data_IF_415629046039
#
_entry.id   IF_415629046039
#
_cell.length_a   1.000
_cell.length_b   1.000
_cell.length_c   1.000
_cell.angle_alpha   90.00
_cell.angle_beta   90.00
_cell.angle_gamma   90.00
#
_symmetry.space_group_name_H-M   'P 1'
#
loop_
_entity.id
_entity.type
_entity.pdbx_description
1 polymer ?
#
# COMPACT_ATOMS: atom_id res chain seq x y z
N UNK A 1 19.26 -5.09 1.21
CA UNK A 1 18.03 -5.97 1.46
C UNK A 1 17.10 -4.10 1.55
N UNK A 2 15.71 -4.46 0.73
CA UNK A 2 15.08 -3.40 1.30
C UNK A 2 14.33 -3.10 2.75
N UNK A 3 14.74 -2.66 3.24
CA UNK A 3 13.85 -2.41 4.73
C UNK A 3 12.52 -2.64 4.76
N UNK A 4 12.53 -3.78 4.63
CA UNK A 4 10.08 -3.87 4.94
C UNK A 4 10.21 -3.12 6.23
N UNK A 5 10.06 -1.62 6.16
CA UNK A 5 9.81 -1.00 7.03
C UNK A 5 8.14 -1.21 6.85
N UNK A 6 7.83 -1.93 8.12
CA UNK A 6 5.87 -2.02 8.20
C UNK A 6 5.33 -0.55 8.79
N UNK A 7 4.14 -0.14 8.68
CA UNK A 7 3.48 1.24 9.32
C UNK A 7 3.08 0.59 10.51
N UNK A 8 3.52 1.14 11.18
CA UNK A 8 2.91 1.04 13.17
C UNK A 8 1.04 1.39 13.15
N UNK A 9 0.33 0.92 13.51
CA UNK A 9 -0.81 0.94 13.90
C UNK A 9 -1.42 2.62 13.85
N UNK A 10 -0.60 3.22 15.17
CA UNK A 10 -0.42 4.84 14.69
C UNK A 10 -0.21 5.59 13.47
N UNK A 11 0.20 5.11 12.79
CA UNK A 11 0.46 5.82 11.19
C UNK A 11 -0.19 5.35 10.33
N UNK A 12 -1.18 4.04 10.81
CA UNK A 12 -1.94 3.46 9.60
C UNK A 12 -3.50 4.43 10.13
N UNK A 13 -3.36 4.29 11.43
CA UNK A 13 -4.81 5.09 11.94
C UNK A 13 -4.70 6.89 11.34
N UNK A 14 -3.89 7.54 11.46
CA UNK A 14 -3.50 8.41 10.55
C UNK A 14 -3.92 8.33 8.84
N UNK A 15 -3.57 7.60 8.21
CA UNK A 15 -3.67 6.89 7.00
C UNK A 15 -4.99 6.29 6.44
N UNK A 16 -5.86 6.12 7.46
CA UNK A 16 -7.29 5.74 7.41
C UNK A 16 -8.29 6.26 6.87
N UNK A 17 -8.59 7.46 6.93
CA UNK A 17 -9.47 8.09 6.79
C UNK A 17 -9.41 9.13 5.74
N UNK A 18 -7.60 8.89 4.64
CA UNK A 18 -7.79 9.15 3.36
C UNK A 18 -7.88 7.72 2.67
N UNK A 19 -8.12 6.80 2.82
CA UNK A 19 -8.18 5.59 2.07
C UNK A 19 -9.38 5.92 1.67
N UNK A 20 -9.59 5.43 0.09
CA UNK A 20 -10.87 5.40 -0.50
C UNK A 20 -11.66 4.25 0.13
N UNK A 21 -13.26 4.67 -0.09
CA UNK A 21 -13.85 3.55 0.67
C UNK A 21 -14.07 2.54 -0.30
N UNK A 22 -14.13 1.46 0.54
CA UNK A 22 -14.38 -0.35 -0.10
C UNK A 22 -15.91 0.09 -0.61
N UNK A 23 -16.29 -0.71 -1.81
CA UNK A 23 -17.35 -1.12 -1.96
C UNK A 23 -17.81 -2.30 -1.71
N UNK A 24 -17.85 -2.54 -0.39
CA UNK A 24 -18.72 -3.62 0.39
C UNK A 24 -17.99 -4.98 0.53
N UNK A 25 -16.55 -4.83 -0.17
CA UNK A 25 -16.00 -6.05 -0.06
C UNK A 25 -14.82 -5.58 1.48
N UNK A 26 -14.57 -6.76 2.22
CA UNK A 26 -13.66 -6.91 3.35
C UNK A 26 -12.26 -6.78 2.40
N UNK A 27 -11.60 -5.71 3.32
CA UNK A 27 -10.13 -4.94 2.29
C UNK A 27 -9.08 -6.30 2.97
N UNK A 28 -8.73 -6.76 2.17
CA UNK A 28 -7.47 -7.63 2.56
C UNK A 28 -6.13 -6.80 2.47
N UNK A 29 -5.30 -7.11 3.82
CA UNK A 29 -4.43 -6.43 4.58
C UNK A 29 -3.85 -4.81 3.88
N UNK A 30 -5.02 -3.73 4.34
CA UNK A 30 -4.61 -2.66 3.72
C UNK A 30 -3.03 -2.14 4.30
N UNK A 31 -2.91 -2.35 5.54
CA UNK A 31 -1.47 -2.10 5.58
C UNK A 31 -0.08 -2.49 4.90
N UNK A 32 -0.47 -4.04 4.63
CA UNK A 32 0.47 -4.53 3.52
C UNK A 32 0.79 -3.79 2.37
N UNK A 33 -0.52 -3.56 1.67
CA UNK A 33 -0.62 -2.95 0.56
C UNK A 33 0.01 -1.31 0.55
N UNK A 34 -0.77 -0.55 1.72
CA UNK A 34 -0.13 1.09 1.68
C UNK A 34 1.22 0.82 2.41
N UNK A 35 2.12 0.26 2.45
CA UNK A 35 3.67 0.24 3.23
C UNK A 35 3.61 -0.41 1.69
N UNK A 36 3.36 -1.38 0.77
CA UNK A 36 4.07 -1.35 -0.85
C UNK A 36 3.71 -0.47 -1.24
N UNK A 37 2.89 0.76 -1.46
CA UNK A 37 2.64 1.99 -2.01
C UNK A 37 3.67 3.19 -1.58
N UNK A 38 3.98 2.88 -0.26
CA UNK A 38 5.10 3.83 0.24
C UNK A 38 6.48 3.76 -0.31
N UNK A 39 6.76 2.49 0.05
CA UNK A 39 8.10 2.04 -0.52
C UNK A 39 8.29 2.09 -2.26
N UNK A 40 7.34 2.01 -2.68
CA UNK A 40 7.55 2.36 -4.37
C UNK A 40 8.14 3.95 -4.66
N UNK A 41 6.63 4.53 -3.71
CA UNK A 41 6.75 6.24 -4.20
C UNK A 41 8.40 6.65 -3.84
N UNK A 42 9.18 5.96 -2.43
CA UNK A 42 10.19 6.57 -1.89
C UNK A 42 11.19 6.43 -2.45
N UNK A 43 10.73 4.89 -3.79
CA UNK A 43 12.57 4.58 -3.79
C UNK A 43 12.11 4.65 -5.60
N UNK A 44 11.27 5.41 -5.96
CA UNK A 44 10.81 5.55 -7.40
C UNK A 44 10.39 4.64 -8.22
N UNK A 45 10.66 3.54 -7.79
CA UNK A 45 10.40 2.60 -8.33
C UNK A 45 9.32 1.67 -9.25
N UNK A 46 9.15 0.97 -10.17
CA UNK A 46 8.39 0.60 -11.05
C UNK A 46 7.11 0.22 -10.08
N UNK A 47 6.30 0.22 -10.40
CA UNK A 47 4.71 -1.04 -9.32
C UNK A 47 5.12 -2.58 -9.49
N UNK A 48 5.66 -3.01 -10.77
CA UNK A 48 6.14 -4.54 -11.29
C UNK A 48 7.31 -4.62 -9.92
N UNK A 49 8.56 -4.21 -9.54
CA UNK A 49 9.58 -4.33 -9.08
C UNK A 49 9.26 -4.21 -7.34
N UNK A 50 7.85 -3.97 -7.35
CA UNK A 50 7.12 -4.10 -5.63
C UNK A 50 7.59 -5.64 -5.28
N UNK A 51 8.17 -5.92 -3.78
CA UNK A 51 8.54 -6.81 -3.12
C UNK A 51 7.03 -7.84 -2.82
N UNK A 52 6.86 -9.09 -3.15
CA UNK A 52 6.04 -10.11 -3.54
C UNK A 52 5.20 -9.83 -2.19
N UNK A 53 5.95 -10.04 -0.97
CA UNK A 53 5.91 -9.99 0.31
C UNK A 53 4.94 -8.61 0.68
N UNK A 54 4.81 -7.69 -0.12
CA UNK A 54 3.63 -6.59 -0.32
C UNK A 54 2.37 -6.57 -0.68
N UNK A 55 2.13 -7.87 -1.72
CA UNK A 55 1.03 -7.90 -2.16
C UNK A 55 1.34 -8.20 -4.02
N UNK A 56 0.23 -8.31 -4.58
CA UNK A 56 0.91 -8.41 -5.83
C UNK A 56 0.59 -6.66 -6.66
N UNK A 57 1.35 -6.43 -7.27
CA UNK A 57 1.72 -5.22 -7.89
C UNK A 57 -0.03 -4.45 -8.82
N UNK A 58 -0.25 -5.28 -9.28
CA UNK A 58 -1.47 -5.11 -9.34
C UNK A 58 -2.33 -4.05 -8.75
N UNK A 59 -2.37 -4.64 -7.39
CA UNK A 59 -3.79 -4.42 -6.01
C UNK A 59 -2.81 -3.08 -5.46
N UNK A 60 -1.53 -2.88 -5.61
CA UNK A 60 -0.94 -1.56 -5.39
C UNK A 60 -1.49 -0.90 -6.48
N UNK A 61 -1.27 -0.91 -7.49
CA UNK A 61 -1.43 0.26 -8.29
C UNK A 61 -2.79 0.60 -8.33
N UNK A 62 -3.66 -0.88 -8.17
CA UNK A 62 -5.37 -0.05 -8.32
C UNK A 62 -5.84 0.19 -6.96
N UNK A 63 -5.09 0.62 -5.75
CA UNK A 63 -5.28 0.79 -4.65
C UNK A 63 -4.90 2.76 -4.37
N UNK A 64 -3.46 2.84 -5.33
CA UNK A 64 -2.54 4.19 -5.12
C UNK A 64 -3.49 4.93 -6.50
N UNK A 65 -4.11 4.19 -7.44
CA UNK A 65 -4.75 5.00 -8.58
C UNK A 65 -5.93 6.12 -8.30
N UNK A 66 -6.78 5.94 -6.92
CA UNK A 66 -7.76 7.11 -6.65
C UNK A 66 -7.25 8.01 -5.63
N UNK A 67 -5.84 7.74 -5.87
CA UNK A 67 -4.94 9.16 -4.91
C UNK A 67 -4.04 9.96 -5.82
N UNK A 68 -4.38 9.47 -7.25
CA UNK A 68 -3.63 10.46 -8.76
C UNK A 68 -5.06 11.23 -9.14
#
# INVERSE_FOLDING_TARGET
MPDLFWLSDAQMARLEPYLPKSHGKPRVDDWRVLTGIIFINRNGLRWRDAPRERGPHKTLYNRWKPWR
#
